data_IF_143441131908
#
_entry.id   IF_143441131908
#
_cell.length_a   1.000
_cell.length_b   1.000
_cell.length_c   1.000
_cell.angle_alpha   90.00
_cell.angle_beta   90.00
_cell.angle_gamma   90.00
#
_symmetry.space_group_name_H-M   'P 1'
#
loop_
_entity.id
_entity.type
_entity.pdbx_description
1 polymer ?
#
# COMPACT_ATOMS: atom_id res chain seq x y z
N UNK A 1 80.88 35.41 -14.44
CA UNK A 1 79.05 36.10 -14.65
C UNK A 1 78.63 34.79 -14.49
N UNK A 2 77.80 34.30 -13.29
CA UNK A 2 77.18 33.07 -12.73
C UNK A 2 76.09 33.58 -12.60
N UNK A 3 74.79 33.29 -14.07
CA UNK A 3 73.29 33.37 -13.53
C UNK A 3 72.76 32.67 -12.81
N UNK A 4 71.77 33.01 -12.14
CA UNK A 4 71.12 31.92 -11.34
C UNK A 4 69.73 31.81 -12.05
N UNK A 5 69.39 30.49 -12.20
CA UNK A 5 67.91 30.63 -13.29
C UNK A 5 67.37 30.28 -11.53
N UNK A 6 65.88 30.90 -11.14
CA UNK A 6 64.69 30.99 -10.40
C UNK A 6 64.06 29.68 -10.85
N UNK A 7 64.00 29.06 -10.41
CA UNK A 7 62.94 28.45 -11.00
C UNK A 7 61.41 28.69 -10.06
N UNK A 8 60.38 29.12 -10.43
CA UNK A 8 58.83 29.12 -10.21
C UNK A 8 58.29 27.95 -9.91
N UNK A 9 57.68 27.01 -8.89
CA UNK A 9 57.13 26.18 -8.27
C UNK A 9 55.51 27.10 -8.32
N UNK A 10 54.47 26.71 -9.42
CA UNK A 10 53.62 26.70 -9.17
C UNK A 10 52.97 25.79 -8.73
N UNK A 11 52.00 25.86 -7.60
CA UNK A 11 51.64 25.24 -6.66
C UNK A 11 50.02 25.33 -7.36
N UNK A 12 49.75 23.86 -7.86
CA UNK A 12 47.93 24.48 -8.45
C UNK A 12 47.26 23.48 -7.09
N UNK A 13 46.28 24.14 -6.32
CA UNK A 13 45.37 24.07 -5.49
C UNK A 13 44.20 23.08 -6.39
N UNK A 14 44.33 21.92 -5.83
CA UNK A 14 43.04 21.38 -6.91
C UNK A 14 41.60 21.31 -5.97
N UNK A 15 40.65 22.07 -6.21
CA UNK A 15 39.56 22.29 -4.98
C UNK A 15 38.91 21.10 -5.38
N UNK A 16 38.69 20.21 -4.28
CA UNK A 16 37.72 19.14 -4.61
C UNK A 16 36.08 19.71 -4.56
N UNK A 17 35.32 19.78 -5.13
CA UNK A 17 34.32 19.91 -4.93
C UNK A 17 32.75 18.51 -4.79
N UNK A 18 33.39 18.60 -3.26
CA UNK A 18 32.04 17.40 -2.75
C UNK A 18 30.98 17.91 -3.11
N UNK A 19 30.42 17.21 -4.08
CA UNK A 19 28.69 17.30 -4.17
C UNK A 19 28.18 16.24 -3.56
N UNK A 20 27.48 16.99 -2.44
CA UNK A 20 26.72 16.56 -1.39
C UNK A 20 25.36 16.26 -2.55
N UNK A 21 24.89 14.82 -2.80
CA UNK A 21 23.81 14.22 -3.41
C UNK A 21 22.44 14.97 -2.47
N UNK A 22 21.65 16.03 -2.54
CA UNK A 22 20.60 16.47 -1.58
C UNK A 22 19.42 15.11 -2.03
N UNK A 23 19.78 14.04 -1.83
CA UNK A 23 18.21 12.87 -1.65
C UNK A 23 17.63 13.78 -0.77
N UNK A 24 15.98 13.65 -1.77
CA UNK A 24 15.02 13.81 -1.18
C UNK A 24 14.54 12.81 -0.56
N UNK A 25 13.52 13.55 1.22
CA UNK A 25 13.23 13.40 2.05
C UNK A 25 12.31 12.46 1.51
N UNK A 26 12.07 10.71 1.82
CA UNK A 26 10.81 10.76 2.12
C UNK A 26 9.49 11.32 2.69
N UNK A 27 8.79 11.28 1.55
CA UNK A 27 7.12 11.93 2.22
C UNK A 27 6.07 11.22 3.03
N UNK A 28 5.83 11.46 3.71
CA UNK A 28 4.25 10.38 4.36
C UNK A 28 3.21 11.56 3.71
N UNK A 29 1.62 10.19 3.62
CA UNK A 29 0.74 10.43 3.32
C UNK A 29 -0.22 9.69 4.26
N UNK A 30 -1.11 10.27 4.70
CA UNK A 30 -2.23 9.74 5.46
C UNK A 30 -3.35 9.27 4.74
N UNK A 31 -4.07 7.93 4.83
CA UNK A 31 -4.91 7.41 4.49
C UNK A 31 -5.93 8.42 4.19
N UNK A 32 -6.44 8.66 3.12
CA UNK A 32 -8.04 9.70 2.96
C UNK A 32 -9.00 8.45 3.19
N UNK A 33 -9.81 8.31 4.08
CA UNK A 33 -10.77 7.51 4.43
C UNK A 33 -12.15 7.51 3.70
N UNK A 34 -12.39 8.54 2.69
CA UNK A 34 -13.63 9.14 2.38
C UNK A 34 -13.23 8.44 0.72
N UNK A 35 -12.02 8.17 0.23
CA UNK A 35 -11.71 7.71 -1.10
C UNK A 35 -11.21 6.50 -0.96
N UNK A 36 -10.94 6.00 0.33
CA UNK A 36 -9.74 4.85 0.15
C UNK A 36 -10.64 3.33 0.39
N UNK A 37 -11.20 2.84 -0.20
CA UNK A 37 -11.99 1.73 -0.08
C UNK A 37 -11.54 0.24 -0.32
N UNK A 38 -11.01 -0.70 0.52
CA UNK A 38 -10.28 -2.15 0.25
C UNK A 38 -11.65 -2.91 -0.49
N UNK A 39 -11.99 -3.33 -1.96
CA UNK A 39 -12.49 -3.85 -2.58
C UNK A 39 -12.36 -5.26 -2.49
N UNK A 40 -13.63 -6.28 -2.71
CA UNK A 40 -13.09 -8.11 -2.87
C UNK A 40 -13.91 -8.43 -3.91
N UNK A 41 -13.94 -9.19 -4.03
CA UNK A 41 -14.42 -10.20 -5.05
C UNK A 41 -14.15 -11.47 -4.46
N UNK A 42 -15.42 -12.69 -4.00
CA UNK A 42 -15.52 -13.76 -3.57
C UNK A 42 -16.43 -14.33 -4.54
N UNK A 43 -16.42 -16.14 -4.79
CA UNK A 43 -17.11 -16.52 -5.48
C UNK A 43 -18.33 -17.00 -4.64
N UNK A 44 -19.30 -17.49 -5.50
CA UNK A 44 -20.58 -18.03 -4.86
C UNK A 44 -21.06 -18.99 -5.57
N UNK A 45 -21.61 -20.16 -4.42
CA UNK A 45 -22.27 -21.34 -5.02
C UNK A 45 -21.59 -22.11 -6.10
N UNK A 46 -19.91 -22.63 -5.77
CA UNK A 46 -19.01 -23.41 -7.09
C UNK A 46 -18.72 -22.32 -8.56
N UNK A 47 -19.10 -20.86 -8.32
CA UNK A 47 -19.05 -20.17 -9.82
C UNK A 47 -20.15 -19.64 -10.29
N UNK A 48 -21.70 -20.12 -9.43
CA UNK A 48 -22.56 -19.72 -9.81
C UNK A 48 -22.71 -18.04 -10.23
N UNK A 49 -22.04 -17.06 -9.19
CA UNK A 49 -21.94 -15.51 -9.35
C UNK A 49 -20.85 -15.24 -8.54
N UNK A 50 -20.24 -14.09 -8.80
CA UNK A 50 -19.41 -13.52 -7.95
C UNK A 50 -19.92 -12.35 -6.97
N UNK A 51 -19.82 -12.37 -5.14
CA UNK A 51 -19.91 -11.37 -4.98
C UNK A 51 -19.02 -10.39 -4.60
N UNK A 52 -19.56 -9.14 -4.42
CA UNK A 52 -18.64 -8.16 -4.34
C UNK A 52 -18.74 -7.46 -3.16
N UNK A 53 -17.66 -6.68 -2.19
CA UNK A 53 -17.97 -6.47 -0.83
C UNK A 53 -16.66 -5.36 -1.01
N UNK A 54 -16.76 -4.19 0.37
CA UNK A 54 -15.94 -3.09 0.41
C UNK A 54 -15.53 -3.46 1.99
N UNK A 55 -13.99 -2.64 2.69
CA UNK A 55 -14.16 -2.23 3.29
C UNK A 55 -14.57 -0.45 3.55
N UNK A 56 -15.44 0.03 4.07
CA UNK A 56 -15.99 1.47 4.32
C UNK A 56 -15.21 2.11 5.18
N UNK A 57 -14.39 1.98 5.97
CA UNK A 57 -13.48 2.31 7.27
C UNK A 57 -12.36 1.88 7.43
N UNK A 58 -10.79 2.86 6.82
CA UNK A 58 -9.82 2.64 6.49
C UNK A 58 -8.98 3.50 6.81
N UNK A 59 -7.87 3.18 7.40
CA UNK A 59 -7.13 3.97 8.23
C UNK A 59 -5.38 4.14 7.98
N UNK A 60 -4.43 4.83 7.81
CA UNK A 60 -2.93 4.53 8.17
C UNK A 60 -1.82 5.45 7.35
N UNK A 61 -0.80 4.60 7.13
CA UNK A 61 -0.22 5.89 6.85
C UNK A 61 0.63 4.89 4.93
N UNK A 62 1.34 5.82 4.26
CA UNK A 62 2.10 5.63 3.46
C UNK A 62 3.06 6.64 3.20
N UNK A 63 4.07 5.88 3.49
CA UNK A 63 5.98 6.75 3.31
C UNK A 63 5.87 6.26 1.65
N UNK A 64 6.65 7.28 1.24
CA UNK A 64 7.54 6.89 -0.17
C UNK A 64 8.49 8.28 -0.58
N UNK A 65 9.71 7.37 -0.81
CA UNK A 65 10.69 7.91 -1.62
C UNK A 65 10.83 7.24 -2.65
N UNK A 66 10.20 8.72 -3.87
CA UNK A 66 10.37 8.52 -5.28
C UNK A 66 11.89 8.72 -5.70
N UNK A 67 12.54 9.28 -5.38
CA UNK A 67 13.99 9.36 -6.02
C UNK A 67 15.09 8.38 -5.21
N UNK A 68 14.70 7.50 -3.95
CA UNK A 68 15.29 6.64 -3.58
C UNK A 68 14.71 4.93 -4.21
N UNK A 69 13.54 5.00 -4.65
CA UNK A 69 12.38 3.73 -5.47
C UNK A 69 12.31 3.24 -3.92
N UNK A 70 12.01 3.83 -3.36
CA UNK A 70 11.65 3.03 -1.50
C UNK A 70 10.28 3.40 -1.29
N UNK A 71 9.42 2.35 -0.25
CA UNK A 71 8.71 3.22 0.10
C UNK A 71 7.87 1.75 1.11
N UNK A 72 7.08 2.61 1.83
CA UNK A 72 6.29 1.46 3.01
C UNK A 72 4.71 1.69 2.82
N UNK A 73 3.92 0.80 3.60
CA UNK A 73 2.50 0.93 3.69
C UNK A 73 2.48 0.51 5.10
N UNK A 74 1.35 0.88 5.54
CA UNK A 74 0.76 0.25 7.15
C UNK A 74 -0.79 0.79 7.23
N UNK A 75 -1.46 -0.10 7.41
CA UNK A 75 -3.16 0.14 6.79
C UNK A 75 -3.79 -0.68 7.58
N UNK A 76 -4.53 0.19 8.42
CA UNK A 76 -5.55 -0.72 9.37
C UNK A 76 -7.23 -0.57 8.66
N UNK A 77 -7.70 -1.45 8.43
CA UNK A 77 -8.97 -2.00 8.29
C UNK A 77 -10.04 -2.36 9.06
N UNK A 78 -11.16 -1.52 9.58
CA UNK A 78 -12.48 -1.72 10.46
C UNK A 78 -13.11 -2.71 9.99
N UNK A 79 -13.29 -4.17 10.16
CA UNK A 79 -13.87 -4.90 9.43
C UNK A 79 -15.52 -5.12 9.76
N UNK A 80 -15.82 -4.13 10.89
CA UNK A 80 -17.36 -3.54 11.28
C UNK A 80 -18.05 -3.06 10.22
N UNK A 81 -17.12 -2.50 9.56
CA UNK A 81 -17.64 -1.39 8.02
C UNK A 81 -18.17 -2.49 6.75
N UNK A 82 -17.53 -3.89 7.12
CA UNK A 82 -17.80 -4.20 6.19
C UNK A 82 -19.07 -4.05 5.20
N UNK A 83 -19.08 -4.37 3.51
CA UNK A 83 -20.51 -4.04 3.18
C UNK A 83 -20.73 -4.44 2.03
N UNK A 84 -21.35 -5.93 1.76
CA UNK A 84 -21.69 -6.56 0.64
C UNK A 84 -22.97 -5.57 0.26
N UNK A 85 -23.23 -4.66 0.35
CA UNK A 85 -24.60 -3.85 -0.47
C UNK A 85 -25.74 -4.65 -0.07
N UNK A 86 -26.41 -5.51 0.62
CA UNK A 86 -27.18 -6.01 0.70
C UNK A 86 -26.90 -7.03 2.39
N UNK A 87 -27.80 -6.46 3.68
CA UNK A 87 -27.93 -6.59 4.92
C UNK A 87 -27.83 -7.71 5.35
N UNK A 88 -28.56 -8.80 4.99
CA UNK A 88 -28.32 -10.27 5.85
C UNK A 88 -27.26 -11.14 5.24
N UNK A 89 -26.33 -10.72 4.35
CA UNK A 89 -24.71 -11.03 4.14
C UNK A 89 -24.10 -10.28 4.47
N UNK A 90 -24.12 -8.67 4.67
CA UNK A 90 -23.31 -8.12 5.53
C UNK A 90 -23.17 -8.47 7.00
N UNK A 91 -24.36 -8.89 7.50
CA UNK A 91 -24.93 -9.86 9.17
C UNK A 91 -23.92 -10.98 9.14
N UNK A 92 -24.28 -11.55 8.31
CA UNK A 92 -23.47 -13.18 7.88
C UNK A 92 -22.21 -12.85 8.13
N UNK A 93 -21.54 -12.40 6.84
CA UNK A 93 -20.12 -12.18 6.89
C UNK A 93 -19.49 -11.70 8.51
N UNK A 94 -19.89 -10.92 9.13
CA UNK A 94 -19.60 -10.42 10.38
C UNK A 94 -19.87 -11.32 11.33
N UNK A 95 -20.60 -12.73 11.06
CA UNK A 95 -21.01 -13.86 12.49
C UNK A 95 -19.94 -14.67 12.70
N UNK A 96 -19.91 -15.22 14.01
CA UNK A 96 -18.71 -15.69 14.45
C UNK A 96 -18.22 -17.12 13.72
N UNK A 97 -19.43 -18.15 12.57
CA UNK A 97 -18.75 -18.65 11.45
C UNK A 97 -17.88 -18.52 10.17
N UNK A 98 -18.16 -16.92 10.51
CA UNK A 98 -17.48 -16.59 8.66
C UNK A 98 -15.99 -15.83 9.60
N UNK A 99 -16.32 -14.27 9.78
CA UNK A 99 -15.10 -13.23 10.29
C UNK A 99 -15.02 -12.91 11.87
N UNK A 100 -15.57 -13.73 12.34
CA UNK A 100 -15.74 -13.40 13.93
C UNK A 100 -15.88 -12.14 14.26
N UNK A 101 -15.93 -10.99 13.55
CA UNK A 101 -15.52 -9.56 13.64
C UNK A 101 -16.10 -8.96 15.71
N UNK A 102 -16.76 -9.77 16.30
CA UNK A 102 -16.75 -9.45 17.53
C UNK A 102 -15.59 -9.61 18.19
N UNK A 103 -14.75 -11.08 17.80
CA UNK A 103 -13.07 -10.96 18.71
C UNK A 103 -12.12 -10.32 17.68
N UNK A 104 -12.23 -10.42 15.85
CA UNK A 104 -11.22 -9.77 15.41
C UNK A 104 -11.88 -8.49 14.77
N UNK A 105 -12.42 -7.62 15.11
CA UNK A 105 -12.60 -5.89 14.91
C UNK A 105 -11.73 -5.17 14.09
N UNK A 106 -10.66 -5.71 13.48
CA UNK A 106 -9.55 -5.34 12.36
C UNK A 106 -8.96 -6.30 11.66
N UNK A 107 -8.91 -5.83 10.55
CA UNK A 107 -7.83 -6.78 9.34
C UNK A 107 -6.44 -5.31 9.00
N UNK A 108 -5.28 -6.08 9.37
CA UNK A 108 -3.91 -5.19 9.40
C UNK A 108 -3.21 -5.73 7.93
N UNK A 109 -2.73 -4.46 7.00
CA UNK A 109 -1.89 -4.71 5.87
C UNK A 109 -0.72 -3.61 6.28
N UNK A 110 0.43 -4.40 5.74
CA UNK A 110 1.77 -4.03 6.03
C UNK A 110 2.88 -4.44 4.99
N UNK A 111 3.45 -3.79 4.27
CA UNK A 111 4.36 -3.59 3.26
C UNK A 111 5.25 -3.31 2.81
N UNK A 112 6.49 -3.32 2.12
CA UNK A 112 7.59 -2.68 1.83
C UNK A 112 7.02 -2.40 0.02
N UNK A 113 7.14 -1.04 -0.60
CA UNK A 113 7.11 -0.77 -2.46
C UNK A 113 8.52 -1.68 -2.61
N UNK A 114 7.98 -2.21 -3.51
CA UNK A 114 9.08 -3.13 -4.81
C UNK A 114 9.10 -2.28 -5.97
N UNK A 115 9.97 -2.44 -7.28
CA UNK A 115 9.67 -2.12 -7.97
C UNK A 115 8.97 -0.75 -8.74
N UNK A 116 9.30 -0.07 -9.20
CA UNK A 116 8.90 1.36 -9.29
C UNK A 116 9.42 1.55 -10.83
N UNK A 117 8.76 2.76 -11.27
CA UNK A 117 8.59 2.71 -12.68
C UNK A 117 9.28 4.46 -13.03
N UNK A 118 9.95 4.36 -14.04
CA UNK A 118 10.98 5.28 -14.56
C UNK A 118 10.47 6.79 -13.58
N UNK A 119 9.20 6.95 -13.54
CA UNK A 119 8.61 8.19 -13.37
C UNK A 119 8.19 8.38 -11.09
N UNK A 120 9.14 7.34 -10.80
CA UNK A 120 9.01 6.94 -9.38
C UNK A 120 7.84 6.72 -8.52
N UNK A 121 6.94 5.68 -9.28
CA UNK A 121 5.50 5.47 -8.87
C UNK A 121 5.80 4.12 -8.55
N UNK A 122 5.75 3.53 -7.32
CA UNK A 122 6.18 1.56 -7.64
C UNK A 122 4.84 1.05 -8.29
N UNK A 123 5.24 -0.65 -8.77
CA UNK A 123 4.48 -1.01 -9.03
C UNK A 123 3.93 -2.22 -8.42
N UNK A 124 4.50 -2.61 -7.19
CA UNK A 124 4.33 -3.79 -6.57
C UNK A 124 4.74 -3.33 -5.13
N UNK A 125 4.08 -3.96 -4.06
CA UNK A 125 3.75 -3.98 -2.65
C UNK A 125 4.33 -5.53 -1.92
N UNK A 126 5.22 -5.65 -1.59
CA UNK A 126 5.58 -7.09 -0.92
C UNK A 126 5.08 -6.63 0.39
N UNK A 127 3.91 -7.84 0.84
CA UNK A 127 3.66 -7.05 2.29
C UNK A 127 3.09 -8.47 2.91
N UNK A 128 2.31 -8.32 4.20
CA UNK A 128 1.62 -9.59 5.31
C UNK A 128 -0.04 -8.76 4.97
N UNK A 129 -0.74 -9.50 5.20
CA UNK A 129 -2.07 -9.53 5.50
C UNK A 129 -2.23 -9.75 6.74
N UNK A 130 -2.92 -9.00 7.51
CA UNK A 130 -3.71 -10.16 8.86
C UNK A 130 -4.79 -9.80 9.16
N UNK A 131 -5.93 -11.08 8.85
CA UNK A 131 -7.03 -11.21 8.66
C UNK A 131 -7.03 -12.16 9.91
N UNK A 132 -8.87 -12.08 10.40
CA UNK A 132 -8.78 -13.30 11.37
C UNK A 132 -8.17 -13.73 12.51
N UNK A 133 -7.24 -12.39 12.90
CA UNK A 133 -5.75 -12.92 13.88
C UNK A 133 -4.73 -13.98 13.28
N UNK A 134 -4.45 -14.35 12.24
CA UNK A 134 -3.63 -14.73 11.46
C UNK A 134 -3.18 -13.90 10.02
N UNK A 135 -1.44 -13.71 10.15
CA UNK A 135 -0.60 -13.08 9.03
C UNK A 135 -0.33 -14.02 8.22
N UNK A 136 -0.17 -13.89 7.21
CA UNK A 136 0.27 -14.20 6.03
C UNK A 136 0.40 -13.23 4.99
N UNK A 137 1.81 -13.65 3.99
CA UNK A 137 2.08 -12.93 2.90
C UNK A 137 1.01 -12.75 1.95
N UNK A 138 1.23 -11.10 1.62
CA UNK A 138 0.14 -10.95 0.90
C UNK A 138 0.97 -9.87 0.05
N UNK A 139 0.66 -10.42 -1.25
CA UNK A 139 2.30 -9.32 -2.37
C UNK A 139 0.77 -8.63 -3.15
N UNK A 140 0.91 -7.29 -3.33
CA UNK A 140 0.19 -6.35 -4.22
C UNK A 140 0.81 -5.84 -5.56
N UNK A 141 -0.13 -6.03 -6.71
CA UNK A 141 0.49 -5.56 -7.65
C UNK A 141 -0.20 -3.78 -7.77
N UNK A 142 0.73 -2.83 -8.10
CA UNK A 142 0.02 -1.28 -8.11
C UNK A 142 -0.25 -1.35 -9.91
N UNK A 143 -1.32 -1.14 -10.02
CA UNK A 143 -1.88 -1.21 -11.49
C UNK A 143 -2.26 0.29 -12.17
N UNK A 144 -2.22 1.54 -10.82
CA UNK A 144 -2.33 2.76 -11.27
C UNK A 144 -1.39 3.19 -10.28
N UNK A 145 -0.25 4.56 -10.27
CA UNK A 145 -0.43 5.70 -9.15
C UNK A 145 -0.12 6.60 -9.95
N UNK A 146 -0.39 7.82 -8.89
CA UNK A 146 -0.45 9.25 -9.83
C UNK A 146 -0.83 10.15 -8.31
N UNK A 147 -0.16 11.26 -8.72
CA UNK A 147 -0.04 12.53 -7.38
C UNK A 147 -0.33 13.54 -8.43
N UNK A 148 -1.35 14.18 -7.90
CA UNK A 148 -2.08 15.33 -8.46
C UNK A 148 -1.35 16.55 -7.67
N UNK A 149 -0.89 17.79 -8.73
CA UNK A 149 -0.22 19.08 -7.76
C UNK A 149 -1.48 19.62 -6.73
N UNK A 150 -1.14 19.91 -6.07
CA UNK A 150 -2.06 20.35 -4.65
C UNK A 150 -3.56 20.96 -5.16
N UNK A 151 -4.76 20.62 -5.16
CA UNK A 151 -5.96 20.46 -5.66
C UNK A 151 -6.38 21.11 -4.41
N UNK A 152 -7.41 22.76 -4.30
CA UNK A 152 -7.89 22.68 -3.00
C UNK A 152 -6.57 23.19 -1.97
N UNK A 153 -5.47 23.43 -2.19
CA UNK A 153 -4.11 23.36 -0.99
C UNK A 153 -3.76 22.32 -0.40
N UNK A 154 -4.04 20.98 -1.02
CA UNK A 154 -3.72 20.09 -0.71
C UNK A 154 -3.09 19.12 -1.53
N UNK A 155 -1.84 18.44 -1.17
CA UNK A 155 -1.17 17.22 -2.34
C UNK A 155 -1.70 15.99 -2.05
N UNK A 156 -2.34 15.02 -3.25
CA UNK A 156 -3.06 14.14 -2.84
C UNK A 156 -2.19 13.05 -3.87
N UNK A 157 -2.06 11.97 -3.47
CA UNK A 157 -1.79 10.82 -4.84
C UNK A 157 -2.38 9.95 -4.48
N UNK A 158 -2.71 8.71 -5.31
CA UNK A 158 -3.67 8.10 -5.48
C UNK A 158 -3.07 6.55 -6.21
N UNK A 159 -3.80 5.36 -5.82
CA UNK A 159 -3.29 4.20 -6.36
C UNK A 159 -4.42 3.31 -7.08
N UNK A 160 -4.75 2.44 -7.75
CA UNK A 160 -5.32 1.18 -7.83
C UNK A 160 -4.54 0.09 -7.31
N UNK A 161 -4.85 -0.99 -6.95
CA UNK A 161 -4.03 -1.96 -6.64
C UNK A 161 -4.56 -3.78 -6.43
N UNK A 162 -4.46 -4.60 -7.10
CA UNK A 162 -4.67 -5.75 -6.77
C UNK A 162 -3.77 -6.71 -5.91
N UNK A 163 -4.50 -8.06 -5.82
CA UNK A 163 -3.71 -9.22 -5.32
C UNK A 163 -5.02 -9.96 -5.35
N UNK A 164 -4.24 -11.14 -4.50
CA UNK A 164 -5.13 -12.56 -4.03
C UNK A 164 -4.97 -13.45 -3.21
N UNK A 165 -5.28 -14.17 -2.59
CA UNK A 165 -5.40 -14.78 -0.97
C UNK A 165 -6.48 -15.77 -1.33
N UNK A 166 -6.74 -16.99 -0.31
CA UNK A 166 -7.46 -17.81 -0.51
C UNK A 166 -8.07 -17.56 1.85
N UNK A 167 -9.15 -17.19 1.52
CA UNK A 167 -9.51 -17.28 2.60
C UNK A 167 -9.39 -18.02 4.07
N UNK A 168 -9.32 -19.70 3.49
CA UNK A 168 -9.54 -20.59 4.49
C UNK A 168 -7.74 -20.18 5.12
N UNK A 169 -6.80 -20.00 4.45
CA UNK A 169 -5.28 -20.10 4.64
C UNK A 169 -5.64 -18.47 6.19
N UNK A 170 -6.46 -18.11 6.34
CA UNK A 170 -7.00 -17.27 7.48
C UNK A 170 -7.96 -17.85 8.40
N UNK A 171 -8.28 -19.10 8.18
CA UNK A 171 -9.04 -19.75 9.29
C UNK A 171 -10.36 -19.48 8.64
N UNK A 172 -10.68 -18.58 7.76
CA UNK A 172 -12.07 -18.49 7.17
C UNK A 172 -12.77 -19.32 6.04
N UNK A 173 -13.14 -20.75 6.42
CA UNK A 173 -13.01 -21.97 6.14
C UNK A 173 -14.86 -21.88 5.84
N UNK A 174 -15.92 -20.94 6.25
CA UNK A 174 -17.45 -21.48 6.01
C UNK A 174 -17.48 -21.75 4.93
N UNK A 175 -17.93 -22.97 4.86
CA UNK A 175 -18.43 -23.74 3.56
C UNK A 175 -17.27 -24.22 3.02
N UNK A 176 -16.63 -24.13 3.43
CA UNK A 176 -14.93 -25.59 2.63
C UNK A 176 -15.81 -26.89 1.74
N UNK A 177 -15.12 -26.93 0.77
CA UNK A 177 -15.78 -27.85 -0.04
C UNK A 177 -16.95 -27.59 -1.19
N UNK A 178 -17.43 -26.26 -0.78
CA UNK A 178 -18.87 -25.95 -1.53
C UNK A 178 -18.66 -24.73 -2.21
N UNK A 179 -17.96 -23.93 -1.10
CA UNK A 179 -17.57 -22.79 -2.17
C UNK A 179 -15.37 -22.57 -2.14
N UNK A 180 -15.40 -21.57 -3.51
CA UNK A 180 -14.24 -21.69 -3.69
C UNK A 180 -13.80 -20.70 -2.37
N UNK A 181 -12.37 -20.55 -2.07
CA UNK A 181 -11.59 -20.65 -0.62
C UNK A 181 -11.14 -19.16 -1.52
N UNK A 182 -10.80 -18.82 -2.82
CA UNK A 182 -10.53 -17.78 -3.33
C UNK A 182 -11.03 -16.23 -3.35
N UNK A 183 -9.87 -15.63 -3.24
CA UNK A 183 -10.39 -13.47 -2.85
C UNK A 183 -9.73 -13.02 -3.76
N UNK A 184 -10.10 -12.05 -5.06
CA UNK A 184 -9.64 -11.23 -5.61
C UNK A 184 -10.29 -9.71 -4.95
N UNK A 185 -8.64 -9.58 -4.82
CA UNK A 185 -8.93 -7.80 -4.49
C UNK A 185 -8.68 -6.74 -5.16
N UNK A 186 -9.24 -5.37 -5.23
CA UNK A 186 -9.46 -4.55 -6.34
C UNK A 186 -9.43 -3.27 -5.08
N UNK A 187 -8.37 -2.70 -4.83
CA UNK A 187 -8.14 -1.90 -3.79
C UNK A 187 -7.92 -0.51 -4.78
N UNK A 188 -8.52 0.36 -4.23
CA UNK A 188 -8.37 1.96 -4.39
C UNK A 188 -8.07 2.64 -2.90
N UNK A 189 -7.34 3.34 -3.22
CA UNK A 189 -6.36 4.74 -2.06
C UNK A 189 -6.15 5.25 -2.74
N UNK A 190 -6.69 6.74 -1.79
CA UNK A 190 -5.88 7.88 -2.05
C UNK A 190 -5.14 8.64 -0.21
N UNK A 191 -4.10 9.23 -0.77
CA UNK A 191 -3.48 9.51 0.31
C UNK A 191 -3.33 10.94 0.40
N UNK A 192 -3.58 11.49 1.64
CA UNK A 192 -3.55 13.08 1.25
C UNK A 192 -1.72 13.22 2.40
N UNK A 193 -0.83 14.20 1.70
CA UNK A 193 0.36 14.46 1.93
C UNK A 193 -0.21 15.13 3.53
N UNK A 194 1.36 14.76 4.57
CA UNK A 194 1.63 15.08 5.82
C UNK A 194 2.47 16.56 5.86
N UNK A 195 2.25 17.79 5.69
CA UNK A 195 2.64 19.15 5.86
C UNK A 195 3.12 19.45 7.29
N UNK A 196 4.88 18.79 7.54
CA UNK A 196 5.68 19.08 8.22
C UNK A 196 4.86 20.74 9.23
#
# INVERSE_FOLDING_TARGET
MRLTQLRRATLSVICLLTTTALFAEPVTYEIDPRHTFPSFEAEHQGGLSVWRGKIRSTSGTIVIDREAQTGNVDVTMDMSTIDFGMDAMTDHAKAEDILDVAQFPTATYTGEMSQFTAQGGPTAIEGQLTLHGVTNPLNLRVNSFQCNPPAMGRSVCGADASGSFNRDDYGVDFGMGRFLMYVNLEIQVEGVLVED
#
